data_IF_361913403496
#
_entry.id   IF_361913403496
#
_cell.length_a   1.000
_cell.length_b   1.000
_cell.length_c   1.000
_cell.angle_alpha   90.00
_cell.angle_beta   90.00
_cell.angle_gamma   90.00
#
_symmetry.space_group_name_H-M   'P 1'
#
loop_
_entity.id
_entity.type
_entity.pdbx_description
1 polymer ?
#
# COMPACT_ATOMS: atom_id res chain seq x y z
N UNK A 1 -51.76 -28.49 41.27
CA UNK A 1 -51.28 -28.03 40.49
C UNK A 1 -50.00 -27.06 40.73
N UNK A 2 -48.50 -27.19 40.72
CA UNK A 2 -47.58 -25.98 41.30
C UNK A 2 -47.42 -25.62 39.40
N UNK A 3 -47.83 -24.69 39.16
CA UNK A 3 -46.68 -24.60 37.83
C UNK A 3 -45.48 -24.30 37.55
N UNK A 4 -45.11 -24.92 36.65
CA UNK A 4 -43.80 -24.71 35.71
C UNK A 4 -43.35 -23.12 35.43
N UNK A 5 -43.28 -22.20 35.89
CA UNK A 5 -42.73 -20.86 35.40
C UNK A 5 -40.91 -21.33 34.48
N UNK A 6 -41.11 -21.75 33.53
CA UNK A 6 -40.01 -21.71 32.37
C UNK A 6 -39.73 -20.31 33.00
N UNK A 7 -37.83 -20.51 33.07
CA UNK A 7 -37.20 -19.16 33.63
C UNK A 7 -36.62 -19.16 32.35
N UNK A 8 -37.18 -17.78 31.19
CA UNK A 8 -36.56 -17.42 30.01
C UNK A 8 -35.30 -17.42 30.61
N UNK A 9 -33.92 -17.42 29.95
CA UNK A 9 -32.40 -17.21 29.83
C UNK A 9 -32.75 -15.62 29.41
N UNK A 10 -31.94 -14.93 30.94
CA UNK A 10 -31.79 -13.44 30.51
C UNK A 10 -30.84 -13.10 29.28
N UNK A 11 -31.20 -12.96 27.94
CA UNK A 11 -30.33 -12.88 27.20
C UNK A 11 -29.81 -11.00 26.99
N UNK A 12 -30.65 -10.35 27.64
CA UNK A 12 -30.67 -8.89 27.75
C UNK A 12 -29.67 -8.66 28.49
N UNK A 13 -29.10 -9.15 29.77
CA UNK A 13 -28.21 -9.03 30.82
C UNK A 13 -26.44 -9.37 30.01
N UNK A 14 -26.41 -10.37 29.09
CA UNK A 14 -25.36 -10.61 28.20
C UNK A 14 -24.88 -9.55 26.81
N UNK A 15 -25.89 -9.31 26.62
CA UNK A 15 -26.01 -8.17 25.63
C UNK A 15 -25.63 -7.08 25.75
N UNK A 16 -25.60 -6.76 26.93
CA UNK A 16 -25.23 -5.16 27.77
C UNK A 16 -23.48 -5.30 28.23
N UNK A 17 -23.23 -6.77 28.55
CA UNK A 17 -21.80 -6.54 29.19
C UNK A 17 -21.01 -7.19 28.40
N UNK A 18 -21.67 -7.25 26.84
CA UNK A 18 -21.12 -7.51 25.14
C UNK A 18 -20.75 -5.67 24.71
N UNK A 19 -21.52 -5.27 25.21
CA UNK A 19 -21.78 -3.83 24.63
C UNK A 19 -20.42 -2.94 25.53
N UNK A 20 -20.39 -3.45 27.09
CA UNK A 20 -19.34 -2.93 27.72
C UNK A 20 -18.26 -3.59 27.57
N UNK A 21 -18.13 -4.64 27.13
CA UNK A 21 -16.28 -4.93 26.45
C UNK A 21 -15.97 -4.72 25.47
N UNK A 22 -16.90 -4.14 24.46
CA UNK A 22 -16.72 -4.10 23.09
C UNK A 22 -15.60 -1.99 23.47
N UNK A 23 -16.70 -1.25 24.66
CA UNK A 23 -16.46 -0.02 24.66
C UNK A 23 -14.93 -0.32 25.92
N UNK A 24 -14.36 -0.78 26.53
CA UNK A 24 -13.53 -1.02 27.32
C UNK A 24 -12.50 -1.09 26.64
N UNK A 25 -12.42 -2.11 25.13
CA UNK A 25 -11.59 -2.63 24.61
C UNK A 25 -11.21 -1.43 23.38
N UNK A 26 -12.32 -0.73 23.17
CA UNK A 26 -11.92 0.54 22.36
C UNK A 26 -11.01 1.55 22.70
N UNK A 27 -10.87 1.49 23.95
CA UNK A 27 -10.61 2.88 25.24
C UNK A 27 -8.83 2.29 25.06
N UNK A 28 -8.31 0.87 24.73
CA UNK A 28 -7.22 0.48 24.96
C UNK A 28 -6.18 0.92 23.58
N UNK A 29 -6.73 1.13 22.76
CA UNK A 29 -6.46 1.21 21.14
C UNK A 29 -6.41 2.47 20.69
N UNK A 30 -4.77 2.87 20.42
CA UNK A 30 -4.44 3.95 20.03
C UNK A 30 -4.57 5.13 19.10
N UNK A 31 -4.85 6.32 19.46
CA UNK A 31 -5.43 7.08 18.51
C UNK A 31 -5.72 7.22 17.20
N UNK A 32 -5.56 5.86 16.28
CA UNK A 32 -5.48 5.91 14.79
C UNK A 32 -6.47 5.06 14.19
N UNK A 33 -6.55 3.88 15.55
CA UNK A 33 -7.51 2.62 15.56
C UNK A 33 -9.19 3.84 15.84
N UNK A 34 -9.20 4.55 17.03
CA UNK A 34 -10.18 5.29 17.68
C UNK A 34 -10.95 6.31 16.45
N UNK A 35 -10.27 6.79 15.10
CA UNK A 35 -10.68 7.85 14.17
C UNK A 35 -11.40 6.60 13.10
N UNK A 36 -11.15 5.64 13.08
CA UNK A 36 -11.80 4.31 12.42
C UNK A 36 -12.63 3.81 13.02
N UNK A 37 -12.90 3.85 14.31
CA UNK A 37 -13.90 2.59 15.31
C UNK A 37 -14.99 3.94 15.45
N UNK A 38 -14.62 5.68 15.65
CA UNK A 38 -15.66 6.36 16.17
C UNK A 38 -17.04 6.38 15.41
N UNK A 39 -16.54 6.38 13.99
CA UNK A 39 -17.99 6.45 13.07
C UNK A 39 -18.49 5.21 12.93
N UNK A 40 -17.94 4.22 13.62
CA UNK A 40 -18.64 2.69 13.57
C UNK A 40 -19.70 2.96 14.93
N UNK A 41 -18.86 3.67 16.40
CA UNK A 41 -19.70 3.62 17.26
C UNK A 41 -20.79 4.05 17.52
N UNK A 42 -20.94 5.36 16.47
CA UNK A 42 -22.30 6.19 16.66
C UNK A 42 -23.15 5.57 15.36
N UNK A 43 -22.75 4.74 14.26
CA UNK A 43 -23.54 4.34 14.06
C UNK A 43 -24.06 3.21 14.41
N UNK A 44 -23.42 2.21 15.43
CA UNK A 44 -23.93 0.99 16.06
C UNK A 44 -25.00 1.90 17.01
N UNK A 45 -25.14 2.92 17.53
CA UNK A 45 -26.27 3.72 17.97
C UNK A 45 -27.53 3.38 17.89
N UNK A 46 -27.47 4.06 16.17
CA UNK A 46 -28.78 4.76 15.39
C UNK A 46 -28.95 3.03 14.88
N UNK A 47 -27.62 1.90 14.15
CA UNK A 47 -28.00 0.90 13.85
C UNK A 47 -28.79 -0.26 14.62
N UNK A 48 -28.73 0.10 15.79
CA UNK A 48 -29.32 -0.93 16.68
C UNK A 48 -30.64 -0.88 16.96
N UNK A 49 -31.60 0.10 16.74
CA UNK A 49 -33.01 0.47 16.19
C UNK A 49 -33.49 -0.81 15.49
N UNK A 50 -33.06 -1.12 14.52
CA UNK A 50 -33.43 -1.79 13.23
C UNK A 50 -32.96 -2.95 12.83
N UNK A 51 -31.41 -3.60 13.62
CA UNK A 51 -31.07 -4.20 12.68
C UNK A 51 -31.67 -6.31 12.72
N UNK A 52 -32.01 -6.83 11.16
CA UNK A 52 -31.74 -7.98 11.36
C UNK A 52 -31.18 -8.83 11.91
N UNK A 53 -31.72 -9.86 12.96
CA UNK A 53 -30.34 -10.23 13.90
C UNK A 53 -29.51 -11.40 13.49
N UNK A 54 -29.76 -11.93 12.19
CA UNK A 54 -28.68 -12.18 11.31
C UNK A 54 -27.26 -12.04 10.76
N UNK A 55 -27.35 -10.55 10.63
CA UNK A 55 -26.68 -9.64 10.18
C UNK A 55 -25.67 -9.12 11.46
N UNK A 56 -26.18 -8.77 12.32
CA UNK A 56 -26.25 -8.65 14.52
C UNK A 56 -24.82 -9.84 14.47
N UNK A 57 -25.47 -10.72 14.27
CA UNK A 57 -24.58 -12.12 14.78
C UNK A 57 -23.63 -11.89 13.97
N UNK A 58 -23.68 -12.02 12.32
CA UNK A 58 -22.00 -11.96 11.39
C UNK A 58 -21.52 -10.62 11.94
N UNK A 59 -22.11 -9.29 12.25
CA UNK A 59 -21.44 -8.58 12.50
C UNK A 59 -20.58 -8.75 13.38
N UNK A 60 -20.81 -9.26 15.11
CA UNK A 60 -20.90 -9.59 16.16
C UNK A 60 -19.25 -10.57 16.34
N UNK A 61 -19.37 -11.58 15.73
CA UNK A 61 -18.34 -12.57 14.87
C UNK A 61 -17.55 -11.76 14.41
N UNK A 62 -17.53 -10.97 13.52
CA UNK A 62 -16.16 -10.08 12.93
C UNK A 62 -15.42 -9.34 13.83
N UNK A 63 -16.52 -8.43 15.04
CA UNK A 63 -15.67 -7.61 15.85
C UNK A 63 -15.01 -8.48 16.47
N UNK A 64 -15.57 -9.78 17.28
CA UNK A 64 -14.90 -10.43 18.20
C UNK A 64 -13.58 -10.89 17.44
N UNK A 65 -13.90 -11.78 15.60
CA UNK A 65 -12.62 -12.56 14.99
C UNK A 65 -11.28 -11.06 15.09
N UNK A 66 -12.00 -9.50 14.71
CA UNK A 66 -11.06 -8.35 14.78
C UNK A 66 -10.60 -8.08 16.30
N UNK A 67 -10.92 -8.71 17.04
CA UNK A 67 -10.69 -8.49 18.27
C UNK A 67 -9.29 -9.28 19.04
N UNK A 68 -9.84 -10.69 18.41
CA UNK A 68 -8.69 -11.91 18.95
C UNK A 68 -7.12 -11.43 17.29
N UNK A 69 -7.69 -10.80 16.58
CA UNK A 69 -6.43 -10.44 15.61
C UNK A 69 -5.67 -9.31 16.42
N UNK A 70 -6.24 -8.11 17.42
CA UNK A 70 -5.68 -7.20 17.33
C UNK A 70 -4.03 -7.10 18.15
N UNK A 71 -3.53 -8.35 18.84
CA UNK A 71 -2.40 -8.19 19.34
C UNK A 71 -1.36 -8.48 17.57
N UNK A 72 -1.86 -9.42 17.04
CA UNK A 72 -0.97 -9.07 15.61
C UNK A 72 -0.65 -8.24 14.82
N UNK A 73 -2.03 -7.51 14.58
CA UNK A 73 -2.21 -6.29 13.97
C UNK A 73 -0.99 -5.17 14.59
N UNK A 74 -1.56 -5.38 16.08
CA UNK A 74 -0.04 -4.22 17.00
C UNK A 74 1.30 -4.53 16.45
N UNK A 75 1.55 -6.29 16.38
CA UNK A 75 2.62 -6.07 15.42
C UNK A 75 2.86 -5.65 14.68
N UNK A 76 2.47 -5.88 13.54
CA UNK A 76 2.26 -5.32 12.11
C UNK A 76 2.41 -3.80 11.77
N UNK A 77 1.51 -2.97 12.80
CA UNK A 77 2.00 -1.84 12.92
C UNK A 77 2.92 -1.12 13.81
N UNK A 78 3.67 -1.70 14.55
CA UNK A 78 4.80 -1.37 15.21
C UNK A 78 5.71 -2.03 14.32
N UNK A 79 6.22 -2.84 13.22
CA UNK A 79 7.06 -3.42 12.11
C UNK A 79 7.06 -2.05 11.32
N UNK A 80 5.96 -1.62 10.67
CA UNK A 80 5.51 -0.75 9.74
C UNK A 80 6.41 0.31 10.38
N UNK A 81 5.90 0.80 11.76
CA UNK A 81 6.51 2.39 12.53
C UNK A 81 7.56 2.66 12.47
N UNK A 82 8.54 1.68 12.95
CA UNK A 82 10.27 1.67 13.72
C UNK A 82 10.84 1.20 12.46
N UNK A 83 10.44 0.87 11.36
CA UNK A 83 11.15 0.95 10.12
C UNK A 83 10.88 1.98 9.34
N UNK A 84 11.95 3.02 9.22
CA UNK A 84 12.11 4.08 8.33
C UNK A 84 12.12 4.32 7.36
N UNK A 85 12.15 2.87 6.46
CA UNK A 85 12.06 3.09 5.06
C UNK A 85 10.98 2.55 5.10
N UNK A 86 9.52 2.40 6.13
CA UNK A 86 8.11 2.16 5.87
C UNK A 86 7.21 3.30 6.17
N UNK A 87 7.82 4.37 6.24
CA UNK A 87 7.06 5.59 7.07
C UNK A 87 5.89 5.93 6.08
N UNK A 88 6.50 5.47 4.58
CA UNK A 88 5.42 5.62 3.63
C UNK A 88 4.29 4.64 3.28
N UNK A 89 5.03 3.17 3.50
CA UNK A 89 4.00 1.91 3.44
C UNK A 89 2.80 2.24 4.43
N UNK A 90 2.86 3.15 5.40
CA UNK A 90 1.52 2.89 6.38
C UNK A 90 0.62 3.98 5.88
N UNK A 91 0.90 4.64 4.46
CA UNK A 91 -0.46 5.56 3.96
C UNK A 91 -0.32 4.74 2.30
N UNK A 92 -0.27 4.19 2.27
CA UNK A 92 -0.04 3.04 0.64
C UNK A 92 -0.79 1.38 0.97
N UNK A 93 -0.08 1.25 2.84
CA UNK A 93 -0.92 -0.31 3.00
C UNK A 93 -2.08 0.04 3.45
N UNK A 94 -2.96 -0.43 3.08
CA UNK A 94 -4.58 -0.34 3.95
C UNK A 94 -4.65 -1.02 4.80
N UNK A 95 -5.52 -0.93 6.22
CA UNK A 95 -5.72 -1.39 7.28
C UNK A 95 -6.30 -3.03 6.46
N UNK A 96 -7.33 -2.73 5.73
CA UNK A 96 -7.89 -3.91 4.93
C UNK A 96 -6.55 -5.42 4.37
N UNK A 97 -5.27 -4.58 4.13
CA UNK A 97 -4.39 -5.75 3.36
C UNK A 97 -3.99 -6.07 5.32
N UNK A 98 -3.70 -5.66 5.92
CA UNK A 98 -2.92 -6.23 7.35
C UNK A 98 -4.23 -7.12 7.36
N UNK A 99 -5.46 -6.91 7.57
CA UNK A 99 -6.58 -7.30 8.20
C UNK A 99 -6.61 -8.75 7.30
N UNK A 100 -6.39 -8.77 6.24
CA UNK A 100 -6.77 -9.88 5.25
C UNK A 100 -5.24 -10.93 5.50
N UNK A 101 -4.15 -10.72 5.67
CA UNK A 101 -2.79 -10.80 6.04
C UNK A 101 -3.01 -11.85 7.03
N UNK A 102 -3.83 -11.62 8.42
CA UNK A 102 -4.03 -12.12 9.36
C UNK A 102 -4.73 -13.32 9.23
N UNK A 103 -6.06 -12.92 8.53
CA UNK A 103 -7.29 -13.77 8.18
C UNK A 103 -6.48 -14.93 7.01
N UNK A 104 -5.99 -14.16 5.92
CA UNK A 104 -4.90 -15.98 5.37
C UNK A 104 -4.13 -16.82 6.27
N UNK A 105 -3.55 -16.20 7.31
CA UNK A 105 -3.00 -16.98 8.15
C UNK A 105 -3.42 -17.35 9.85
N UNK A 106 -5.04 -17.14 9.86
CA UNK A 106 -5.56 -17.33 11.16
C UNK A 106 -4.90 -18.64 12.03
N UNK A 107 -4.24 -19.79 11.29
CA UNK A 107 -3.78 -20.88 11.99
C UNK A 107 -2.62 -20.57 12.61
N UNK A 108 -1.68 -19.50 12.13
CA UNK A 108 -0.35 -19.03 12.49
C UNK A 108 -0.16 -18.08 12.71
N UNK A 109 -1.19 -16.94 13.10
CA UNK A 109 -0.85 -15.36 13.05
C UNK A 109 0.41 -14.68 13.25
N UNK A 110 1.26 -15.46 14.45
CA UNK A 110 2.35 -15.62 15.47
C UNK A 110 3.53 -15.45 13.70
N UNK A 111 3.71 -15.94 12.82
CA UNK A 111 4.45 -16.40 11.66
C UNK A 111 4.46 -15.02 10.92
N UNK A 112 3.97 -14.87 10.45
CA UNK A 112 3.16 -13.38 9.82
C UNK A 112 4.18 -12.42 9.76
N UNK A 113 4.82 -12.43 8.80
CA UNK A 113 5.77 -10.95 8.09
C UNK A 113 5.19 -10.08 7.45
N UNK A 114 5.26 -8.72 7.81
CA UNK A 114 5.00 -7.80 6.74
C UNK A 114 4.99 -7.99 5.33
N UNK A 115 5.91 -8.61 5.24
CA UNK A 115 6.23 -8.61 3.67
C UNK A 115 5.82 -9.86 3.25
N UNK A 116 4.69 -10.38 3.76
CA UNK A 116 3.75 -11.18 3.31
C UNK A 116 2.58 -10.80 2.88
N UNK A 117 1.84 -9.32 3.19
CA UNK A 117 0.74 -8.20 2.38
C UNK A 117 1.16 -8.94 0.81
N UNK A 118 2.09 -8.39 0.28
CA UNK A 118 2.42 -8.62 -1.18
C UNK A 118 1.76 -9.95 -1.62
N UNK A 119 1.88 -10.80 -0.94
CA UNK A 119 1.63 -12.31 -1.68
C UNK A 119 -0.23 -12.76 -1.57
N UNK A 120 -0.21 -11.78 -0.65
CA UNK A 120 -2.05 -11.79 -0.17
C UNK A 120 -2.78 -11.58 -1.58
N UNK A 121 -3.96 -12.68 -2.22
CA UNK A 121 -4.49 -12.70 -2.82
C UNK A 121 -5.52 -11.06 -3.29
N UNK A 122 -5.92 -10.12 -2.14
CA UNK A 122 -6.46 -9.09 -1.83
C UNK A 122 -5.69 -7.76 -2.24
N UNK A 123 -4.11 -7.72 -2.17
CA UNK A 123 -3.00 -7.08 -2.21
C UNK A 123 -2.86 -6.82 -3.40
N UNK A 124 -2.75 -8.38 -4.17
CA UNK A 124 -2.77 -8.18 -5.69
C UNK A 124 -3.95 -7.40 -6.47
N UNK A 125 -5.21 -7.84 -6.54
CA UNK A 125 -6.28 -7.85 -6.71
C UNK A 125 -6.54 -5.73 -6.51
N UNK A 126 -6.39 -5.57 -5.44
CA UNK A 126 -6.04 -4.41 -5.14
C UNK A 126 -5.21 -3.35 -5.98
N UNK A 127 -3.66 -3.66 -6.18
CA UNK A 127 -2.88 -3.55 -7.13
C UNK A 127 -3.31 -3.23 -8.54
N UNK A 128 -3.57 -4.20 -9.42
CA UNK A 128 -4.46 -4.45 -10.42
C UNK A 128 -4.82 -3.93 -10.71
N UNK A 129 -6.30 -3.94 -9.71
CA UNK A 129 -7.11 -2.75 -10.11
C UNK A 129 -6.89 -1.57 -10.32
N UNK A 130 -6.09 -0.50 -9.24
CA UNK A 130 -5.35 0.57 -9.55
C UNK A 130 -4.49 0.55 -10.61
N UNK A 131 -3.91 -0.22 -10.97
CA UNK A 131 -3.46 -0.13 -12.59
C UNK A 131 -4.17 -0.03 -13.66
N UNK A 132 -4.95 -0.94 -13.56
CA UNK A 132 -6.12 -1.24 -14.79
C UNK A 132 -6.66 -0.01 -15.12
N UNK A 133 -7.11 0.90 -14.25
CA UNK A 133 -7.63 2.62 -14.08
C UNK A 133 -6.49 3.17 -14.79
N UNK A 134 -5.89 3.63 -14.68
CA UNK A 134 -4.28 4.46 -15.09
C UNK A 134 -4.43 4.28 -16.69
N UNK A 135 -4.49 5.46 -17.64
CA UNK A 135 -4.32 5.54 -19.00
C UNK A 135 -3.11 6.40 -18.94
N UNK A 136 -1.89 5.50 -19.30
CA UNK A 136 -0.92 6.69 -19.31
C UNK A 136 -0.07 5.84 -21.00
N UNK A 137 -0.55 6.85 -21.85
CA UNK A 137 0.26 6.29 -23.50
C UNK A 137 -0.65 4.96 -23.65
N UNK A 138 0.00 4.36 -24.97
CA UNK A 138 -0.02 3.27 -25.57
C UNK A 138 0.30 2.08 -24.82
N UNK A 139 1.21 2.14 -24.25
CA UNK A 139 2.03 0.47 -24.57
C UNK A 139 1.69 0.71 -22.48
N UNK A 140 1.13 1.41 -21.69
CA UNK A 140 1.22 1.16 -20.46
C UNK A 140 0.35 -0.17 -20.02
N UNK A 141 -0.87 -0.55 -20.80
CA UNK A 141 -1.03 -1.63 -20.28
C UNK A 141 -0.51 -2.73 -20.30
N UNK A 142 0.96 -3.22 -21.41
CA UNK A 142 1.47 -4.29 -21.77
C UNK A 142 2.51 -4.27 -20.88
N UNK A 143 3.09 -3.19 -19.16
CA UNK A 143 3.53 -3.35 -18.27
C UNK A 143 2.65 -4.69 -17.31
N UNK A 144 1.29 -4.70 -17.64
CA UNK A 144 0.55 -5.66 -16.24
C UNK A 144 1.47 -6.71 -16.23
N UNK A 145 1.72 -7.49 -17.30
CA UNK A 145 2.29 -8.89 -17.77
C UNK A 145 3.52 -9.31 -16.73
N UNK A 146 4.71 -7.86 -17.06
CA UNK A 146 5.67 -7.51 -16.70
C UNK A 146 5.69 -7.63 -14.98
N UNK A 147 4.65 -6.85 -14.16
CA UNK A 147 4.31 -7.04 -13.29
C UNK A 147 3.66 -7.78 -12.43
N UNK A 148 3.07 -8.41 -12.78
CA UNK A 148 3.25 -10.07 -12.94
C UNK A 148 3.84 -11.27 -12.42
N UNK A 149 4.64 -10.98 -13.72
CA UNK A 149 6.19 -11.87 -13.65
C UNK A 149 6.60 -11.04 -12.01
N UNK A 150 6.65 -10.25 -11.81
CA UNK A 150 8.08 -9.10 -10.82
C UNK A 150 7.02 -10.07 -9.42
N UNK A 151 5.64 -10.13 -9.18
CA UNK A 151 4.71 -10.76 -8.28
C UNK A 151 5.60 -12.58 -7.90
N UNK A 152 5.42 -13.02 -9.50
CA UNK A 152 5.86 -14.43 -8.98
C UNK A 152 7.20 -14.35 -8.51
N UNK A 153 8.50 -13.87 -9.35
CA UNK A 153 9.53 -13.74 -9.00
C UNK A 153 9.19 -13.54 -7.34
N UNK A 154 8.46 -12.25 -6.74
CA UNK A 154 8.85 -12.59 -5.48
C UNK A 154 8.26 -13.57 -3.97
N UNK A 155 7.09 -14.36 -5.03
CA UNK A 155 6.51 -15.53 -3.82
C UNK A 155 7.61 -16.48 -4.13
N UNK A 156 8.22 -16.85 -5.58
CA UNK A 156 9.57 -17.98 -5.52
C UNK A 156 10.39 -17.19 -4.95
N UNK A 157 10.33 -16.16 -4.37
CA UNK A 157 11.94 -16.19 -3.61
C UNK A 157 13.16 -15.29 -4.43
N UNK A 158 13.00 -15.36 -5.31
CA UNK A 158 13.85 -15.08 -6.65
C UNK A 158 13.77 -13.16 -6.75
N UNK A 159 14.66 -12.76 -5.29
CA UNK A 159 14.55 -11.40 -5.75
C UNK A 159 15.66 -10.16 -6.79
N UNK A 160 16.32 -11.35 -7.07
CA UNK A 160 16.58 -10.93 -8.08
C UNK A 160 16.37 -10.20 -9.37
N UNK A 161 15.44 -11.55 -9.90
CA UNK A 161 14.67 -10.67 -10.87
C UNK A 161 13.55 -9.96 -10.47
N UNK A 162 12.87 -10.41 -9.51
CA UNK A 162 12.16 -9.17 -9.03
C UNK A 162 12.06 -7.76 -8.95
N UNK A 163 13.37 -7.32 -8.24
CA UNK A 163 13.77 -6.08 -8.16
C UNK A 163 14.32 -5.25 -9.30
N UNK A 164 14.73 -6.42 -9.99
CA UNK A 164 15.38 -5.68 -11.40
C UNK A 164 14.00 -4.89 -12.39
N UNK A 165 13.02 -6.04 -12.08
CA UNK A 165 11.52 -5.46 -13.10
C UNK A 165 11.01 -4.52 -12.82
N UNK A 166 11.00 -4.35 -10.90
CA UNK A 166 10.39 -3.44 -10.22
C UNK A 166 11.16 -2.25 -10.72
N UNK A 167 12.65 -2.01 -10.54
CA UNK A 167 13.18 -0.75 -11.24
C UNK A 167 12.54 -0.32 -12.81
N UNK A 168 12.87 -1.51 -13.56
CA UNK A 168 12.70 -1.04 -14.50
C UNK A 168 11.36 -0.31 -14.78
N UNK A 169 10.07 -1.00 -14.76
CA UNK A 169 8.72 -0.87 -14.41
C UNK A 169 8.65 0.77 -13.93
N UNK A 170 9.31 0.81 -13.03
CA UNK A 170 9.47 2.13 -11.99
C UNK A 170 10.14 3.47 -13.12
N UNK A 171 11.12 3.36 -13.27
CA UNK A 171 11.80 3.83 -14.42
C UNK A 171 10.51 4.19 -16.01
N UNK A 172 9.69 2.81 -16.07
CA UNK A 172 9.07 2.98 -17.50
C UNK A 172 7.29 3.99 -17.17
N UNK A 173 7.17 3.44 -15.79
CA UNK A 173 5.73 4.27 -15.65
C UNK A 173 6.29 6.01 -15.05
N UNK A 174 7.39 5.95 -14.89
CA UNK A 174 7.92 7.33 -14.69
C UNK A 174 8.32 8.26 -16.32
N UNK A 175 8.58 7.49 -16.87
CA UNK A 175 8.56 8.00 -17.99
C UNK A 175 7.26 8.19 -19.51
N UNK A 176 6.71 7.12 -18.82
CA UNK A 176 5.19 7.36 -19.29
C UNK A 176 4.63 8.32 -19.02
N UNK A 177 4.49 8.49 -17.68
CA UNK A 177 3.63 10.30 -17.17
C UNK A 177 4.24 11.49 -17.45
N UNK A 178 5.95 11.78 -17.97
CA UNK A 178 6.45 12.76 -18.24
C UNK A 178 6.06 13.10 -20.16
N UNK A 179 6.23 11.77 -20.28
CA UNK A 179 5.26 12.27 -21.98
C UNK A 179 3.31 12.29 -21.75
N UNK A 180 3.14 12.09 -20.90
CA UNK A 180 1.51 12.42 -20.69
C UNK A 180 1.38 14.09 -20.37
N UNK A 181 2.24 14.68 -19.70
CA UNK A 181 2.19 15.86 -18.97
C UNK A 181 3.31 16.42 -20.10
N UNK A 182 3.56 15.99 -21.20
CA UNK A 182 4.29 17.02 -22.16
C UNK A 182 5.55 17.76 -21.99
N UNK A 183 5.98 17.09 -20.87
CA UNK A 183 7.59 17.43 -19.88
C UNK A 183 9.06 16.64 -21.39
N UNK A 184 8.40 15.33 -22.04
CA UNK A 184 9.42 14.74 -22.76
C UNK A 184 8.59 14.32 -23.78
N UNK A 185 9.79 14.74 -24.92
CA UNK A 185 8.87 14.50 -26.44
C UNK A 185 10.11 13.69 -27.04
N UNK A 186 9.80 12.54 -27.79
CA UNK A 186 10.60 11.18 -27.91
C UNK A 186 10.80 11.91 -29.66
N UNK A 187 12.39 11.82 -30.15
CA UNK A 187 13.12 12.39 -30.80
C UNK A 187 14.25 11.70 -31.36
N UNK A 188 13.65 10.95 -32.62
CA UNK A 188 15.46 9.98 -32.89
C UNK A 188 15.77 9.07 -31.97
N UNK A 189 15.27 8.44 -31.67
CA UNK A 189 15.16 7.58 -30.08
C UNK A 189 15.28 8.12 -28.86
N UNK A 190 15.44 9.10 -28.75
CA UNK A 190 16.28 9.65 -27.15
C UNK A 190 14.75 10.81 -27.01
N UNK A 191 14.86 11.12 -25.14
CA UNK A 191 13.89 11.24 -24.87
C UNK A 191 14.61 12.65 -24.66
N UNK A 192 13.81 13.65 -25.20
CA UNK A 192 14.03 15.30 -24.89
C UNK A 192 13.12 16.14 -23.80
N UNK A 193 13.96 16.69 -23.06
CA UNK A 193 13.11 17.77 -22.22
C UNK A 193 12.30 19.04 -23.15
N UNK A 194 11.36 19.00 -22.87
CA UNK A 194 10.43 20.10 -23.31
C UNK A 194 10.08 21.17 -22.40
N UNK A 195 10.48 21.40 -20.93
CA UNK A 195 10.34 22.27 -20.32
C UNK A 195 11.23 22.99 -19.99
N UNK A 196 10.79 24.41 -19.12
CA UNK A 196 11.77 25.59 -18.30
C UNK A 196 13.02 24.79 -17.39
N UNK A 197 13.96 25.63 -17.47
CA UNK A 197 15.32 25.26 -17.11
C UNK A 197 15.17 25.34 -15.96
N UNK A 198 15.03 23.62 -15.16
CA UNK A 198 15.10 23.42 -13.83
C UNK A 198 15.93 24.05 -12.78
N UNK A 199 15.99 24.97 -11.92
CA UNK A 199 17.07 25.73 -11.22
C UNK A 199 18.13 24.19 -10.19
N UNK A 200 19.07 25.13 -10.27
CA UNK A 200 20.14 24.14 -9.39
C UNK A 200 20.33 22.70 -9.81
N UNK A 201 19.51 22.72 -11.00
CA UNK A 201 20.02 21.65 -12.08
C UNK A 201 20.70 21.27 -13.07
N UNK A 202 21.28 20.65 -14.02
CA UNK A 202 21.59 20.40 -15.39
C UNK A 202 20.41 20.25 -16.02
N UNK A 203 19.10 20.37 -15.83
CA UNK A 203 18.21 20.10 -16.93
C UNK A 203 18.30 21.23 -17.65
N UNK A 204 17.75 21.25 -18.96
CA UNK A 204 17.55 22.76 -19.80
C UNK A 204 17.05 22.66 -20.83
N UNK A 205 16.16 23.35 -21.28
CA UNK A 205 15.39 23.14 -22.23
C UNK A 205 15.83 22.19 -23.36
N UNK A 206 15.44 21.50 -24.41
CA UNK A 206 16.26 20.31 -25.14
C UNK A 206 17.10 19.49 -24.89
N UNK A 207 17.37 18.84 -23.30
CA UNK A 207 18.44 18.18 -22.63
C UNK A 207 17.58 16.87 -23.16
N UNK A 208 18.61 15.73 -23.59
CA UNK A 208 18.18 14.56 -23.94
C UNK A 208 18.61 13.92 -22.12
N UNK A 209 17.35 13.24 -21.99
CA UNK A 209 17.05 12.39 -20.53
C UNK A 209 17.36 11.16 -20.64
N UNK A 210 18.32 10.68 -20.08
CA UNK A 210 19.00 9.01 -20.37
C UNK A 210 18.72 7.97 -19.29
N UNK A 211 18.30 8.91 -17.95
CA UNK A 211 17.63 8.04 -16.88
C UNK A 211 16.84 8.47 -16.05
N UNK A 212 16.25 7.05 -15.03
CA UNK A 212 16.00 7.43 -14.03
C UNK A 212 15.71 9.09 -12.90
N UNK A 213 17.39 9.03 -12.71
CA UNK A 213 17.80 10.15 -11.78
C UNK A 213 17.29 11.44 -12.11
N UNK A 214 17.32 11.59 -13.23
CA UNK A 214 16.66 12.97 -14.43
C UNK A 214 15.30 12.88 -14.51
N UNK A 215 14.69 11.88 -14.83
CA UNK A 215 13.38 11.95 -14.77
C UNK A 215 12.33 12.75 -13.83
N UNK A 216 13.52 11.57 -12.65
CA UNK A 216 12.84 11.74 -11.27
C UNK A 216 12.93 13.86 -10.74
N UNK A 217 13.71 13.99 -11.20
CA UNK A 217 14.62 15.44 -10.74
C UNK A 217 13.01 16.47 -11.65
N UNK A 218 12.82 16.00 -12.93
CA UNK A 218 11.45 16.57 -13.91
C UNK A 218 10.60 16.61 -12.94
N UNK A 219 10.08 15.19 -12.42
CA UNK A 219 8.71 15.06 -11.50
C UNK A 219 8.60 15.73 -10.59
N UNK A 220 9.73 15.95 -9.76
CA UNK A 220 9.69 16.95 -8.89
C UNK A 220 9.59 17.72 -9.01
N UNK A 221 9.80 18.74 -9.49
CA UNK A 221 10.14 20.16 -10.46
C UNK A 221 8.37 20.18 -10.59
N UNK A 222 7.72 19.39 -11.03
CA UNK A 222 6.59 19.49 -11.57
C UNK A 222 5.01 19.03 -10.53
N UNK A 223 5.20 18.41 -9.87
CA UNK A 223 4.33 17.93 -8.11
C UNK A 223 5.56 17.73 -6.87
N UNK A 224 5.11 18.12 -5.97
CA UNK A 224 5.41 17.68 -4.91
C UNK A 224 5.58 16.49 -3.99
N UNK A 225 4.54 15.62 -4.97
CA UNK A 225 3.98 14.25 -4.53
C UNK A 225 5.35 13.14 -4.77
N UNK A 226 6.35 13.77 -6.08
CA UNK A 226 7.41 12.95 -6.31
C UNK A 226 8.94 13.50 -5.07
N UNK A 227 8.85 14.54 -4.83
CA UNK A 227 9.31 15.06 -3.67
C UNK A 227 9.63 13.89 -2.34
N UNK A 228 8.37 13.74 -2.38
CA UNK A 228 8.05 12.36 -1.07
C UNK A 228 8.47 10.96 -1.49
N UNK A 229 8.63 10.83 -2.44
CA UNK A 229 9.09 9.80 -3.44
C UNK A 229 10.45 9.28 -3.22
N UNK A 230 11.17 10.64 -3.88
CA UNK A 230 12.58 10.63 -3.77
C UNK A 230 13.44 10.84 -2.12
N UNK A 231 12.47 11.34 -1.02
CA UNK A 231 13.08 11.23 0.01
C UNK A 231 12.80 9.16 0.57
N UNK A 232 12.66 8.83 -0.19
CA UNK A 232 12.63 7.63 -0.21
C UNK A 232 13.33 6.93 -0.14
N UNK A 233 14.31 6.36 1.01
CA UNK A 233 15.30 5.46 0.94
C UNK A 233 14.78 3.79 0.86
N UNK A 234 15.81 3.25 0.36
CA UNK A 234 15.55 1.77 0.06
C UNK A 234 16.50 1.14 1.35
N UNK A 235 16.80 1.71 2.04
CA UNK A 235 17.73 1.70 3.14
C UNK A 235 18.35 2.82 3.76
N UNK A 236 18.75 2.51 5.13
CA UNK A 236 18.97 4.12 5.50
C UNK A 236 20.46 4.66 5.02
N UNK A 237 21.28 4.41 4.13
CA UNK A 237 22.36 4.34 3.66
C UNK A 237 22.60 4.90 2.60
N UNK A 238 21.19 5.10 1.42
CA UNK A 238 21.23 5.48 -0.20
C UNK A 238 20.05 5.76 -0.70
N UNK A 239 20.38 6.95 -1.24
CA UNK A 239 19.28 7.36 -2.43
C UNK A 239 18.71 6.00 -3.46
N UNK A 240 17.49 5.89 -3.51
CA UNK A 240 16.99 4.81 -4.47
C UNK A 240 17.77 5.17 -5.70
N UNK A 241 18.41 5.92 -6.14
CA UNK A 241 18.71 6.33 -7.81
C UNK A 241 20.07 5.77 -7.69
N UNK A 242 20.88 5.61 -6.60
CA UNK A 242 22.31 5.58 -6.38
C UNK A 242 22.29 4.12 -6.73
N UNK A 243 21.36 3.92 -5.10
CA UNK A 243 21.36 2.14 -5.13
C UNK A 243 20.92 1.20 -6.58
N UNK A 244 20.50 1.76 -6.79
CA UNK A 244 19.48 0.68 -8.46
C UNK A 244 20.64 0.73 -9.18
N UNK A 245 21.72 1.50 -9.32
CA UNK A 245 22.73 1.66 -10.52
C UNK A 245 23.92 0.78 -10.06
N UNK A 246 23.84 0.91 -8.59
CA UNK A 246 24.83 -0.30 -8.30
C UNK A 246 24.62 -1.70 -8.21
N UNK A 247 23.34 -1.51 -8.16
CA UNK A 247 23.08 -3.06 -8.21
C UNK A 247 22.74 -3.71 -9.44
N UNK A 248 22.01 -3.09 -9.98
CA UNK A 248 21.86 -3.17 -11.55
C UNK A 248 23.18 -3.46 -12.56
N UNK A 249 24.23 -2.66 -11.80
CA UNK A 249 25.37 -3.50 -12.56
C UNK A 249 26.47 -3.99 -11.57
N UNK A 250 25.95 -4.97 -10.67
CA UNK A 250 26.51 -5.81 -10.38
C UNK A 250 27.88 -5.41 -9.00
N UNK A 251 27.75 -4.31 -8.85
CA UNK A 251 28.43 -3.27 -7.80
C UNK A 251 28.05 -3.55 -6.51
N UNK A 252 27.24 -4.24 -6.43
CA UNK A 252 26.49 -4.44 -5.20
C UNK A 252 25.08 -5.82 -5.19
N UNK A 253 25.73 -6.96 -4.60
CA UNK A 253 25.04 -8.57 -4.81
C UNK A 253 24.90 -8.61 -3.41
N UNK A 254 25.08 -8.43 -2.64
CA UNK A 254 23.85 -9.00 -0.85
C UNK A 254 22.95 -8.03 -1.08
N UNK A 255 22.10 -7.03 -1.88
CA UNK A 255 21.24 -6.37 -1.65
C UNK A 255 20.16 -7.09 -2.51
N UNK A 256 19.87 -8.18 -3.07
CA UNK A 256 18.55 -8.64 -3.65
C UNK A 256 17.85 -9.29 -2.64
N UNK A 257 17.13 -8.55 -1.73
CA UNK A 257 16.73 -9.11 -0.67
C UNK A 257 14.92 -8.79 -0.89
N UNK A 258 14.15 -9.71 0.08
CA UNK A 258 12.93 -9.31 -0.01
C UNK A 258 12.30 -8.33 0.29
N UNK A 259 12.63 -7.62 1.38
CA UNK A 259 12.65 -6.13 1.82
C UNK A 259 12.26 -5.14 0.97
N UNK A 260 13.18 -5.34 0.26
CA UNK A 260 13.82 -3.69 -0.91
C UNK A 260 12.57 -4.08 -2.00
N UNK A 261 12.58 -5.56 -2.50
CA UNK A 261 11.11 -5.92 -3.51
C UNK A 261 10.01 -5.52 -2.75
N UNK A 262 9.73 -5.82 -1.38
CA UNK A 262 8.34 -5.37 -0.86
C UNK A 262 8.28 -3.81 -1.08
N UNK A 263 9.17 -2.73 -0.46
CA UNK A 263 9.89 -1.70 -0.87
C UNK A 263 9.41 -1.13 -2.03
N UNK A 264 9.74 -1.89 -2.79
CA UNK A 264 9.69 -1.19 -4.40
C UNK A 264 8.24 -1.48 -4.86
N UNK A 265 7.44 -2.56 -4.51
CA UNK A 265 5.87 -2.94 -4.66
C UNK A 265 4.90 -1.80 -4.59
N UNK A 266 5.34 -1.22 -2.70
CA UNK A 266 4.77 -0.53 -2.06
C UNK A 266 5.05 1.16 -3.11
N UNK A 267 6.02 1.42 -3.40
CA UNK A 267 6.12 2.68 -4.40
C UNK A 267 5.91 2.62 -5.50
N UNK A 268 5.46 1.04 -6.23
CA UNK A 268 4.70 1.02 -7.56
C UNK A 268 3.30 1.26 -7.07
N UNK A 269 2.64 1.12 -6.10
CA UNK A 269 1.43 0.83 -5.29
C UNK A 269 0.84 2.23 -4.82
N UNK A 270 2.08 2.89 -4.88
CA UNK A 270 1.91 4.21 -4.14
C UNK A 270 1.57 5.57 -5.46
N UNK A 271 2.32 5.40 -6.52
CA UNK A 271 2.49 5.92 -8.13
C UNK A 271 0.78 5.26 -8.52
N UNK A 272 0.81 4.72 -8.54
CA UNK A 272 -0.90 3.89 -9.18
C UNK A 272 -2.01 5.15 -8.57
N UNK A 273 -2.22 4.90 -6.74
CA UNK A 273 -2.70 5.76 -6.45
C UNK A 273 -2.73 7.43 -6.71
N UNK A 274 -1.40 8.03 -6.75
CA UNK A 274 -1.20 9.22 -6.84
C UNK A 274 -2.03 9.67 -8.58
N UNK A 275 -1.44 8.64 -9.58
CA UNK A 275 -1.49 8.56 -10.93
C UNK A 275 -3.56 8.76 -11.27
N UNK A 276 -4.32 7.35 -10.00
CA UNK A 276 -5.58 8.44 -10.08
C UNK A 276 -6.38 9.51 -9.70
N UNK A 277 -5.41 9.68 -8.07
CA UNK A 277 -6.14 10.77 -7.64
C UNK A 277 -5.68 12.06 -8.68
N UNK A 278 -4.83 12.66 -9.37
CA UNK A 278 -4.34 13.61 -10.31
C UNK A 278 -5.49 13.89 -11.13
N UNK A 279 -6.23 12.39 -12.19
CA UNK A 279 -6.64 12.46 -12.71
C UNK A 279 -8.66 12.99 -12.22
N UNK A 280 -8.63 12.82 -11.19
CA UNK A 280 -10.24 12.88 -10.13
C UNK A 280 -10.02 14.73 -10.01
N UNK A 281 -9.23 15.13 -10.32
CA UNK A 281 -8.80 16.82 -10.02
C UNK A 281 -9.17 17.50 -11.38
N UNK A 282 -8.85 16.62 -12.16
CA UNK A 282 -9.01 17.33 -13.94
C UNK A 282 -10.45 17.21 -14.31
N UNK A 283 -10.95 16.22 -13.76
CA UNK A 283 -12.32 15.74 -14.42
C UNK A 283 -13.48 16.63 -13.18
#
# INVERSE_FOLDING_TARGET
>A
MKSFQKKEPNNQSEFYKGIQKIALGVYVIGHKLSQVILPIATEIQDLLKNIDPEKFTHFIERIEKLQKFEPYLTKLFHDLKNNENFSHAHETISLACLIQLIYENEQHPDDVHIFDVIKTAYFKDLFFSQFSNIQLGENFSQREAVLKEAFQLYELGFYAGCLTLLYAQLEGILTDYLFEKKMLIKSKNEDIYMGPYIQHTKITPYKVIKGMKEKLLIAKHMDPYFVKLDAYKIDSTYPMNNDRNAILHGAILDRFTQERCFILFIWVNSIFNFLQSERSVDS
#
